data_IF_050294437454
#
_entry.id   IF_050294437454
#
_cell.length_a   1.000
_cell.length_b   1.000
_cell.length_c   1.000
_cell.angle_alpha   90.00
_cell.angle_beta   90.00
_cell.angle_gamma   90.00
#
_symmetry.space_group_name_H-M   'P 1'
#
loop_
_entity.id
_entity.type
_entity.pdbx_description
1 polymer ?
#
# COMPACT_ATOMS: atom_id res chain seq x y z
N UNK A 1 4.74 -46.29 -32.58
CA UNK A 1 4.40 -45.47 -31.39
C UNK A 1 2.31 -45.17 -31.77
N UNK A 2 2.04 -45.87 -31.03
CA UNK A 2 0.43 -45.55 -30.99
C UNK A 2 -0.10 -44.08 -31.49
N UNK A 3 -0.78 -44.04 -33.29
CA UNK A 3 -0.98 -42.69 -33.60
C UNK A 3 -2.06 -41.64 -32.59
N UNK A 4 -1.43 -40.89 -31.92
CA UNK A 4 -2.41 -39.66 -31.24
C UNK A 4 -3.73 -39.42 -32.24
N UNK A 5 -5.28 -39.48 -31.57
CA UNK A 5 -6.15 -38.49 -32.37
C UNK A 5 -6.08 -37.68 -31.75
N UNK A 6 -6.05 -36.55 -33.31
CA UNK A 6 -5.71 -34.90 -32.49
C UNK A 6 -6.86 -34.50 -32.39
N UNK A 7 -8.39 -35.15 -32.20
CA UNK A 7 -9.42 -34.46 -31.15
C UNK A 7 -9.57 -34.98 -29.83
N UNK A 8 -9.13 -35.96 -29.57
CA UNK A 8 -8.48 -36.31 -28.30
C UNK A 8 -7.63 -35.75 -27.49
N UNK A 9 -6.47 -35.49 -28.08
CA UNK A 9 -5.54 -34.71 -27.77
C UNK A 9 -5.65 -32.99 -27.87
N UNK A 10 -6.44 -32.33 -28.38
CA UNK A 10 -7.18 -31.03 -28.34
C UNK A 10 -7.81 -30.98 -27.35
N UNK A 11 -8.91 -31.78 -26.83
CA UNK A 11 -9.88 -31.97 -25.95
C UNK A 11 -9.43 -32.10 -24.33
N UNK A 12 -7.75 -32.77 -24.55
CA UNK A 12 -7.24 -32.61 -22.74
C UNK A 12 -6.48 -31.56 -22.92
N UNK A 13 -6.09 -30.72 -24.06
CA UNK A 13 -5.77 -29.35 -23.56
C UNK A 13 -6.45 -28.26 -23.39
N UNK A 14 -7.97 -28.32 -24.31
CA UNK A 14 -8.66 -27.22 -23.81
C UNK A 14 -9.25 -27.65 -22.16
N UNK A 15 -10.02 -28.43 -22.01
CA UNK A 15 -9.97 -29.17 -20.31
C UNK A 15 -8.68 -28.25 -19.42
N UNK A 16 -7.31 -28.83 -19.91
CA UNK A 16 -5.98 -28.37 -18.30
C UNK A 16 -6.07 -26.83 -19.05
N UNK A 17 -6.56 -26.40 -20.03
CA UNK A 17 -6.51 -24.28 -19.83
C UNK A 17 -7.52 -24.25 -19.19
N UNK A 18 -8.82 -24.62 -19.03
CA UNK A 18 -10.01 -24.35 -18.52
C UNK A 18 -9.50 -24.33 -16.99
N UNK A 19 -8.79 -25.75 -16.65
CA UNK A 19 -8.41 -25.73 -15.31
C UNK A 19 -7.53 -24.55 -14.68
N UNK A 20 -6.53 -24.26 -15.30
CA UNK A 20 -5.57 -23.08 -15.12
C UNK A 20 -6.41 -22.12 -15.54
N UNK A 21 -6.77 -21.81 -16.38
CA UNK A 21 -7.64 -20.53 -15.91
C UNK A 21 -8.50 -19.96 -14.79
N UNK A 22 -9.06 -20.82 -14.33
CA UNK A 22 -9.98 -20.42 -13.30
C UNK A 22 -8.94 -21.07 -12.01
N UNK A 23 -7.63 -21.63 -11.78
CA UNK A 23 -7.06 -20.88 -10.81
C UNK A 23 -6.26 -19.48 -10.89
N UNK A 24 -5.80 -19.27 -12.10
CA UNK A 24 -5.23 -17.78 -12.54
C UNK A 24 -6.10 -16.60 -11.76
N UNK A 25 -7.36 -16.67 -12.54
CA UNK A 25 -8.68 -16.25 -12.12
C UNK A 25 -8.71 -16.00 -10.31
N UNK A 26 -9.14 -17.05 -9.77
CA UNK A 26 -9.37 -17.02 -8.23
C UNK A 26 -8.34 -16.71 -7.48
N UNK A 27 -6.62 -17.07 -7.93
CA UNK A 27 -5.37 -16.42 -7.68
C UNK A 27 -5.83 -14.90 -7.29
N UNK A 28 -6.35 -14.57 -8.51
CA UNK A 28 -6.19 -13.22 -8.95
C UNK A 28 -7.21 -12.49 -8.16
N UNK A 29 -8.07 -12.96 -7.47
CA UNK A 29 -9.32 -12.67 -6.68
C UNK A 29 -8.87 -12.19 -5.50
N UNK A 30 -8.39 -13.68 -4.56
CA UNK A 30 -7.86 -13.73 -3.44
C UNK A 30 -6.81 -12.82 -3.01
N UNK A 31 -5.89 -12.86 -3.96
CA UNK A 31 -4.55 -11.66 -4.10
C UNK A 31 -4.73 -10.43 -4.10
N UNK A 32 -5.73 -10.15 -4.10
CA UNK A 32 -6.03 -8.59 -4.07
C UNK A 32 -6.30 -8.00 -2.24
N UNK A 33 -6.72 -9.10 -1.67
CA UNK A 33 -6.82 -8.72 -0.45
C UNK A 33 -5.68 -9.00 0.76
N UNK A 34 -5.25 -9.93 0.47
CA UNK A 34 -3.75 -10.60 1.21
C UNK A 34 -2.37 -10.19 0.86
N UNK A 35 -2.44 -8.57 1.76
CA UNK A 35 -1.29 -7.90 1.47
C UNK A 35 0.03 -9.00 1.68
N UNK A 36 1.00 -9.13 0.54
CA UNK A 36 2.16 -9.99 0.15
C UNK A 36 3.12 -9.30 1.63
N UNK A 37 3.04 -7.93 1.85
CA UNK A 37 4.45 -7.95 3.22
C UNK A 37 3.19 -7.82 4.53
N UNK A 38 2.57 -8.75 4.88
CA UNK A 38 1.82 -8.26 6.02
C UNK A 38 2.03 -9.96 6.73
N UNK A 39 2.90 -10.11 7.76
CA UNK A 39 3.20 -11.55 8.23
C UNK A 39 2.13 -12.20 9.17
N UNK A 40 2.14 -13.33 9.45
CA UNK A 40 1.24 -14.17 10.11
C UNK A 40 0.62 -13.25 11.78
N UNK A 41 1.98 -12.84 11.92
CA UNK A 41 1.85 -11.61 13.67
C UNK A 41 1.45 -10.32 13.06
N UNK A 42 0.59 -10.15 12.27
CA UNK A 42 0.51 -8.83 11.71
C UNK A 42 1.87 -7.50 11.55
N UNK A 43 2.99 -8.47 11.15
CA UNK A 43 4.02 -7.46 11.10
C UNK A 43 4.05 -7.28 9.40
N UNK A 44 4.29 -5.27 9.11
CA UNK A 44 4.99 -5.27 7.80
C UNK A 44 6.25 -4.88 7.51
N UNK A 45 6.61 -6.37 6.68
CA UNK A 45 8.08 -6.57 6.37
C UNK A 45 7.82 -5.45 5.00
N UNK A 46 7.35 -4.51 4.37
CA UNK A 46 7.62 -3.73 3.39
C UNK A 46 8.61 -2.66 3.65
N UNK A 47 9.37 -2.56 2.88
CA UNK A 47 10.71 -1.60 3.02
C UNK A 47 10.30 -0.34 2.13
N UNK A 48 9.36 0.29 1.74
CA UNK A 48 8.52 1.46 1.59
C UNK A 48 7.73 1.65 2.33
N UNK A 49 7.30 2.93 2.15
CA UNK A 49 6.20 3.80 2.74
C UNK A 49 4.32 3.05 2.36
N UNK A 50 3.80 2.61 3.09
CA UNK A 50 2.26 2.27 3.31
C UNK A 50 1.29 3.36 4.17
N UNK A 51 -0.01 3.75 3.62
CA UNK A 51 -0.36 4.39 4.70
C UNK A 51 -0.90 3.03 6.36
N UNK A 52 -1.35 2.44 6.10
CA UNK A 52 -1.21 1.40 7.07
C UNK A 52 -0.21 0.86 8.01
N UNK A 53 1.02 0.86 7.72
CA UNK A 53 2.47 1.06 8.36
C UNK A 53 2.16 1.68 9.95
N UNK A 54 2.06 0.81 10.90
CA UNK A 54 2.30 1.85 12.21
C UNK A 54 3.60 1.59 12.93
N UNK A 55 4.49 2.49 13.63
CA UNK A 55 5.75 2.74 14.13
C UNK A 55 5.40 1.22 15.55
N UNK A 56 6.04 0.44 15.60
CA UNK A 56 5.81 -0.08 17.21
C UNK A 56 6.74 0.25 18.23
N UNK A 57 6.17 0.84 19.01
CA UNK A 57 7.15 1.77 20.23
C UNK A 57 8.94 0.61 20.41
N UNK A 58 9.56 1.18 20.37
CA UNK A 58 10.84 -0.08 21.37
C UNK A 58 11.39 -0.94 20.12
N UNK A 59 10.93 -1.42 18.79
CA UNK A 59 10.97 -1.97 17.65
C UNK A 59 11.23 -1.44 16.38
N UNK A 60 12.12 -2.17 15.67
CA UNK A 60 12.82 -1.15 14.72
C UNK A 60 11.55 -2.31 13.01
N UNK A 61 10.79 -2.36 14.10
CA UNK A 61 9.30 -2.99 13.12
C UNK A 61 8.41 -2.05 12.59
N UNK A 62 7.43 -2.36 11.88
CA UNK A 62 5.93 -1.49 11.84
C UNK A 62 5.11 -2.79 11.55
N UNK A 63 4.19 -2.37 12.17
CA UNK A 63 3.10 -3.26 11.99
C UNK A 63 1.57 -3.08 10.77
N UNK A 64 1.19 -3.67 10.51
CA UNK A 64 -0.23 -2.99 9.84
C UNK A 64 -1.47 -3.08 10.80
N UNK A 65 -1.89 -1.87 10.66
CA UNK A 65 -2.88 -1.26 11.17
C UNK A 65 -4.68 -2.07 10.64
N UNK A 66 -4.52 -2.77 9.34
CA UNK A 66 -5.77 -2.69 8.65
C UNK A 66 -5.60 -3.85 9.24
N UNK A 67 -7.63 -4.43 8.98
CA UNK A 67 -8.01 -5.92 9.46
C UNK A 67 -7.88 -6.76 8.01
N UNK A 68 -7.28 -6.63 6.86
CA UNK A 68 -6.72 -7.81 6.16
C UNK A 68 -7.76 -7.86 4.89
N UNK A 69 -9.18 -6.65 4.93
CA UNK A 69 -10.24 -6.78 3.94
C UNK A 69 -10.50 -5.67 3.09
N UNK A 70 -9.19 -5.63 2.41
CA UNK A 70 -9.06 -4.05 1.54
C UNK A 70 -7.80 -4.46 0.51
N UNK A 71 -7.71 -3.63 -0.80
CA UNK A 71 -6.94 -3.60 -1.52
C UNK A 71 -5.79 -2.96 -1.38
N UNK A 72 -4.54 -3.90 -0.64
CA UNK A 72 -3.41 -2.97 -0.42
C UNK A 72 -2.76 -2.59 -1.13
N UNK A 73 -2.99 -2.11 -2.52
CA UNK A 73 -2.14 -1.57 -3.66
C UNK A 73 -2.40 -0.32 -3.71
N UNK A 74 -3.05 0.10 -3.31
CA UNK A 74 -4.49 1.65 -3.30
C UNK A 74 -3.15 2.01 -1.92
N UNK A 75 -2.87 1.48 -1.10
CA UNK A 75 -2.13 2.22 0.08
C UNK A 75 -0.69 2.22 0.40
N UNK A 76 0.07 1.61 -0.93
CA UNK A 76 1.67 1.86 -1.14
C UNK A 76 2.08 3.17 -1.40
N UNK A 77 2.44 4.27 -0.99
CA UNK A 77 3.10 5.86 -1.74
C UNK A 77 4.16 5.34 -2.39
N UNK A 78 3.27 5.93 -3.85
CA UNK A 78 4.42 5.70 -4.85
C UNK A 78 5.29 6.60 -4.69
N UNK A 79 5.35 7.47 -4.17
CA UNK A 79 5.99 8.97 -4.14
C UNK A 79 6.12 9.34 -2.61
N UNK A 80 6.94 8.58 -1.84
CA UNK A 80 6.94 8.62 -0.25
C UNK A 80 7.89 9.95 0.27
N UNK A 81 8.52 10.59 -0.93
CA UNK A 81 9.32 11.79 -0.74
C UNK A 81 8.31 12.88 -0.51
N UNK A 82 7.09 12.44 -1.52
CA UNK A 82 6.01 14.25 -1.30
C UNK A 82 5.53 14.01 -0.51
N UNK A 83 5.20 12.96 0.43
CA UNK A 83 4.76 13.36 2.21
C UNK A 83 5.99 13.99 3.04
N UNK A 84 6.94 14.03 2.49
CA UNK A 84 8.49 14.57 3.38
C UNK A 84 7.96 15.77 2.90
N UNK A 85 7.95 15.84 2.08
CA UNK A 85 8.28 17.54 1.48
C UNK A 85 6.57 18.38 1.88
N UNK A 86 5.65 17.69 1.97
CA UNK A 86 4.36 18.22 2.01
C UNK A 86 4.35 18.39 3.54
N UNK A 87 4.99 17.49 4.20
CA UNK A 87 5.05 17.46 5.84
C UNK A 87 6.17 19.05 6.47
N UNK A 88 6.60 18.89 5.51
CA UNK A 88 8.06 20.13 5.76
C UNK A 88 7.50 21.58 5.71
N UNK A 89 6.95 21.41 4.29
CA UNK A 89 6.09 22.61 3.47
C UNK A 89 5.05 22.75 4.81
N UNK A 90 4.11 22.34 5.38
CA UNK A 90 3.17 22.37 6.32
C UNK A 90 3.67 23.47 7.37
N UNK A 91 5.03 22.85 7.90
CA UNK A 91 5.66 22.96 9.23
C UNK A 91 6.26 24.92 8.96
N UNK A 92 6.80 24.58 7.97
CA UNK A 92 7.18 25.92 7.49
C UNK A 92 6.09 27.35 7.27
N UNK A 93 4.88 26.89 6.98
CA UNK A 93 3.66 27.56 6.61
C UNK A 93 3.20 28.00 8.20
N UNK A 94 3.44 27.10 8.85
CA UNK A 94 2.81 27.05 10.44
C UNK A 94 3.96 28.43 11.29
N UNK A 95 4.99 28.26 11.06
CA UNK A 95 6.02 28.69 11.42
C UNK A 95 5.85 30.31 11.14
N UNK A 96 5.96 30.52 9.78
CA UNK A 96 5.99 31.82 8.91
C UNK A 96 4.41 32.56 9.79
N UNK A 97 3.40 31.70 9.79
CA UNK A 97 2.01 32.49 9.73
C UNK A 97 2.09 32.87 11.25
N UNK A 98 2.90 31.99 12.62
CA UNK A 98 3.56 32.08 13.81
C UNK A 98 4.07 33.66 14.12
N UNK A 99 4.71 33.89 13.32
CA UNK A 99 5.95 34.52 13.32
C UNK A 99 4.91 35.94 12.92
N UNK A 100 4.54 36.41 11.72
CA UNK A 100 3.54 37.19 10.71
C UNK A 100 2.41 37.30 12.31
N UNK A 101 1.92 36.33 13.19
CA UNK A 101 0.41 36.68 13.99
C UNK A 101 1.39 38.08 15.27
N UNK A 102 2.86 36.97 15.60
CA UNK A 102 3.61 37.48 16.88
C UNK A 102 3.89 39.07 16.54
N UNK A 103 4.58 39.61 15.13
CA UNK A 103 4.60 40.55 14.86
C UNK A 103 3.90 41.91 14.68
N UNK A 104 2.22 41.19 14.15
CA UNK A 104 1.23 41.68 14.10
C UNK A 104 0.56 42.72 15.56
N UNK A 105 0.88 41.46 16.40
CA UNK A 105 0.39 41.69 18.00
C UNK A 105 1.78 42.71 18.71
N UNK A 106 2.56 42.98 17.78
CA UNK A 106 3.57 43.87 18.46
C UNK A 106 3.64 45.21 17.91
N UNK A 107 2.85 45.64 17.37
CA UNK A 107 2.28 46.65 17.17
C UNK A 107 1.55 47.76 18.05
N UNK A 108 1.79 49.21 18.93
CA UNK A 108 0.88 49.15 19.38
C UNK A 108 -0.63 49.70 18.82
N UNK A 109 -1.47 49.43 19.42
CA UNK A 109 -2.95 49.91 19.01
C UNK A 109 -2.69 51.18 19.40
N UNK A 110 -2.88 52.41 17.95
CA UNK A 110 -3.04 53.84 18.16
C UNK A 110 -4.24 54.38 18.92
N UNK A 111 -3.71 54.14 20.24
CA UNK A 111 -5.74 55.12 21.10
C UNK A 111 -6.09 56.47 19.88
#
# INVERSE_FOLDING_TARGET
MPKIDPAAYRQRIDRITEIFSDIAGRAEEVSKFRCPYRDRLDRCTGKFKCRNQVASPGENLTTCSHDGQFDYRSAWETKPESYGRAKARIKKIKRVSAEKRASLNAFPKKD
#
